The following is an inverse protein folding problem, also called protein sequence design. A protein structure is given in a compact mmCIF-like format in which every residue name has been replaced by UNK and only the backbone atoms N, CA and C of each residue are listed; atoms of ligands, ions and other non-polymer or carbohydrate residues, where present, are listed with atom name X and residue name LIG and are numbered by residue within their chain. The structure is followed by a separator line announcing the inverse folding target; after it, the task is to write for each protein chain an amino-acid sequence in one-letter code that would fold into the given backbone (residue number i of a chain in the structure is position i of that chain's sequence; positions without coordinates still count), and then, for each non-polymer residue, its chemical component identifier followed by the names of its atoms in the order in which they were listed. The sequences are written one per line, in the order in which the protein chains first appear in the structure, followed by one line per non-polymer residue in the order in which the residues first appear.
data_IF_011424147595
#
_entry.id   IF_011424147595
#
_cell.length_a   1.000
_cell.length_b   1.000
_cell.length_c   1.000
_cell.angle_alpha   90.00
_cell.angle_beta   90.00
_cell.angle_gamma   90.00
#
_symmetry.space_group_name_H-M   'P 1'
#
loop_
_entity.id
_entity.type
_entity.pdbx_description
1 polymer ?
#
# COMPACT_ATOMS: atom_id res chain seq x y z
N UNK A 1 35.18 -33.05 -11.93
CA UNK A 1 33.83 -32.73 -12.16
C UNK A 1 34.52 -30.77 -12.18
N UNK A 2 34.36 -30.39 -13.29
CA UNK A 2 34.50 -28.77 -13.53
C UNK A 2 33.12 -28.18 -13.81
N UNK A 3 32.81 -27.46 -12.55
CA UNK A 3 32.10 -26.49 -12.56
C UNK A 3 32.08 -25.39 -13.68
N UNK A 4 31.21 -25.23 -14.68
CA UNK A 4 31.38 -24.32 -15.61
C UNK A 4 31.19 -22.70 -14.90
N UNK A 5 31.98 -21.93 -14.60
CA UNK A 5 31.78 -20.55 -13.98
C UNK A 5 31.10 -19.91 -15.03
N UNK A 6 30.59 -20.33 -16.47
CA UNK A 6 29.89 -19.39 -17.28
C UNK A 6 28.46 -20.14 -16.50
N UNK A 7 28.15 -21.24 -16.47
CA UNK A 7 26.53 -21.75 -15.69
C UNK A 7 26.40 -21.30 -14.28
N UNK A 8 27.11 -20.75 -13.55
CA UNK A 8 27.08 -20.27 -12.37
C UNK A 8 26.77 -18.49 -12.24
N UNK A 9 27.82 -18.08 -13.51
CA UNK A 9 27.41 -16.44 -13.65
C UNK A 9 26.06 -16.23 -14.44
N UNK A 10 25.76 -17.49 -15.17
CA UNK A 10 23.98 -16.69 -15.60
C UNK A 10 23.26 -16.61 -15.02
N UNK A 11 23.59 -18.19 -13.91
CA UNK A 11 22.61 -18.44 -12.44
C UNK A 11 22.38 -17.13 -11.90
N UNK A 12 23.48 -16.67 -11.35
CA UNK A 12 23.44 -15.43 -10.16
C UNK A 12 23.53 -14.30 -10.65
N UNK A 13 22.80 -14.21 -12.30
CA UNK A 13 22.46 -13.08 -12.87
C UNK A 13 20.77 -13.27 -13.04
N UNK A 14 20.44 -14.07 -13.24
CA UNK A 14 18.89 -14.68 -13.35
C UNK A 14 18.51 -14.43 -11.84
N UNK A 15 19.08 -15.09 -10.81
CA UNK A 15 18.30 -14.69 -9.37
C UNK A 15 18.50 -13.15 -8.96
N UNK A 16 19.41 -12.60 -9.50
CA UNK A 16 19.40 -11.00 -9.13
C UNK A 16 18.52 -10.46 -9.92
N UNK A 17 18.42 -10.78 -11.28
CA UNK A 17 16.85 -10.31 -11.28
C UNK A 17 15.53 -10.54 -10.97
N UNK A 18 15.83 -11.58 -10.77
CA UNK A 18 14.26 -12.23 -9.86
C UNK A 18 13.96 -11.10 -8.69
N UNK A 19 15.14 -11.14 -7.66
CA UNK A 19 15.01 -10.31 -6.87
C UNK A 19 15.14 -8.76 -6.93
N UNK A 20 15.47 -8.25 -8.22
CA UNK A 20 15.05 -6.58 -8.47
C UNK A 20 12.98 -7.12 -8.86
N UNK A 21 12.94 -7.60 -9.99
CA UNK A 21 11.66 -7.73 -10.00
C UNK A 21 10.97 -8.21 -8.66
N UNK A 22 11.31 -8.67 -7.78
CA UNK A 22 10.13 -8.80 -6.61
C UNK A 22 10.14 -7.57 -5.34
N UNK A 23 11.03 -7.09 -5.60
CA UNK A 23 11.08 -5.60 -5.25
C UNK A 23 10.39 -4.57 -5.60
N UNK A 24 9.95 -4.67 -7.17
CA UNK A 24 9.00 -4.09 -7.84
C UNK A 24 7.73 -4.19 -7.74
N UNK A 25 7.31 -5.97 -8.05
CA UNK A 25 6.03 -5.97 -7.49
C UNK A 25 5.73 -5.93 -6.26
N UNK A 26 6.73 -6.10 -5.06
CA UNK A 26 6.10 -5.94 -3.64
C UNK A 26 5.56 -4.31 -3.95
N UNK A 27 6.47 -3.62 -4.24
CA UNK A 27 6.27 -2.24 -4.03
C UNK A 27 4.22 -1.91 -5.21
N UNK A 28 4.66 -2.85 -5.92
CA UNK A 28 3.46 -1.86 -6.34
C UNK A 28 1.66 -2.65 -5.81
N UNK A 29 2.37 -3.80 -5.24
CA UNK A 29 1.10 -4.79 -4.37
C UNK A 29 0.78 -3.52 -3.13
N UNK A 30 1.56 -3.05 -2.16
CA UNK A 30 1.95 -2.33 -1.43
C UNK A 30 1.14 -1.05 -1.87
N UNK A 31 1.78 -0.23 -2.80
CA UNK A 31 1.18 1.18 -3.71
C UNK A 31 -0.75 0.73 -3.83
N UNK A 32 -1.46 -0.46 -4.51
CA UNK A 32 -2.49 -1.20 -4.53
C UNK A 32 -3.32 -1.16 -3.20
N UNK A 33 -3.07 -1.33 -2.50
CA UNK A 33 -3.72 -1.31 -0.90
C UNK A 33 -3.46 0.04 -0.61
N UNK A 34 -2.76 0.70 -0.49
CA UNK A 34 -2.44 1.68 -0.03
C UNK A 34 -3.95 2.79 -0.66
N UNK A 35 -3.81 2.82 -2.07
CA UNK A 35 -4.62 3.29 -3.14
C UNK A 35 -6.39 3.15 -2.29
N UNK A 36 -6.62 1.41 -2.34
CA UNK A 36 -7.57 1.13 -1.85
C UNK A 36 -8.14 1.83 -0.88
N UNK A 37 -7.47 1.69 0.26
CA UNK A 37 -7.42 2.14 1.72
C UNK A 37 -7.98 3.72 1.83
N UNK A 38 -7.13 4.31 1.06
CA UNK A 38 -7.23 6.18 0.36
C UNK A 38 -8.49 6.22 -0.26
N UNK A 39 -8.76 5.83 -1.15
CA UNK A 39 -10.64 5.44 -1.49
C UNK A 39 -11.46 4.94 -1.10
N UNK A 40 -10.93 4.16 0.18
CA UNK A 40 -12.85 3.96 1.33
C UNK A 40 -12.53 4.93 1.90
N UNK A 41 -11.52 5.33 2.37
CA UNK A 41 -11.87 6.50 3.56
C UNK A 41 -12.01 8.06 2.60
N UNK A 42 -12.13 8.01 1.58
CA UNK A 42 -12.33 9.12 0.94
C UNK A 42 -14.20 8.97 0.51
N UNK A 43 -14.73 7.66 -0.10
CA UNK A 43 -15.50 7.66 -0.15
C UNK A 43 -16.83 7.84 1.35
N UNK A 44 -15.99 7.38 2.62
CA UNK A 44 -16.63 7.21 3.94
C UNK A 44 -16.83 9.15 4.30
N UNK A 45 -16.12 9.73 3.93
CA UNK A 45 -15.77 10.87 4.12
C UNK A 45 -16.59 11.84 3.30
N UNK A 46 -16.73 11.50 2.60
CA UNK A 46 -17.89 11.92 1.14
C UNK A 46 -19.35 11.80 1.34
N UNK A 47 -19.67 10.85 2.94
CA UNK A 47 -20.86 10.70 2.79
C UNK A 47 -21.12 11.78 3.99
N UNK A 48 -20.07 12.26 4.32
CA UNK A 48 -20.89 13.80 5.65
C UNK A 48 -21.39 14.49 5.14
N UNK A 49 -23.12 15.00 6.59
CA UNK A 49 -23.57 15.93 5.84
C UNK A 49 -22.61 17.37 6.15
N UNK A 50 -21.61 17.40 6.97
CA UNK A 50 -20.87 18.35 7.14
C UNK A 50 -19.93 18.92 5.93
N UNK A 51 -19.85 19.98 5.13
CA UNK A 51 -19.75 20.19 3.94
C UNK A 51 -17.72 20.14 4.25
N UNK A 52 -17.35 20.63 5.28
CA UNK A 52 -16.05 20.78 5.51
C UNK A 52 -15.45 19.17 5.28
N UNK A 53 -16.01 18.18 6.55
CA UNK A 53 -15.55 17.30 6.37
C UNK A 53 -15.71 16.15 5.29
N UNK A 54 -16.56 16.31 4.31
CA UNK A 54 -17.00 15.91 3.06
C UNK A 54 -15.75 16.33 2.07
N UNK A 55 -14.70 17.72 2.45
CA UNK A 55 -13.58 18.49 1.87
C UNK A 55 -12.31 17.48 2.38
N UNK A 56 -12.24 16.85 3.23
CA UNK A 56 -11.27 16.41 3.71
C UNK A 56 -10.19 15.60 3.08
N UNK A 57 -8.91 16.02 2.66
CA UNK A 57 -8.10 15.47 1.68
C UNK A 57 -7.12 14.12 2.19
N UNK A 58 -7.36 13.22 1.61
CA UNK A 58 -6.33 12.27 2.04
C UNK A 58 -5.44 11.50 1.29
N UNK A 59 -4.19 11.67 1.55
CA UNK A 59 -3.06 11.15 0.54
C UNK A 59 -2.37 9.94 0.94
N UNK A 60 -1.50 8.93 0.15
CA UNK A 60 -0.24 8.12 0.86
C UNK A 60 0.68 8.58 0.11
N UNK A 61 1.95 8.47 1.08
CA UNK A 61 3.31 8.17 0.69
C UNK A 61 3.65 7.11 0.54
N UNK A 62 4.75 6.43 -0.37
CA UNK A 62 5.57 5.29 -0.47
C UNK A 62 6.68 5.50 0.34
N UNK A 63 7.33 4.22 1.41
CA UNK A 63 8.83 4.54 2.12
C UNK A 63 8.99 3.05 1.89
N UNK A 64 10.43 3.12 2.01
CA UNK A 64 10.99 1.83 2.01
C UNK A 64 11.71 1.97 3.30
N UNK A 65 12.40 0.87 4.31
CA UNK A 65 13.41 0.32 5.33
C UNK A 65 13.98 -0.83 4.57
N UNK A 66 15.03 -0.97 4.34
CA UNK A 66 15.89 -2.03 4.56
C UNK A 66 14.95 -3.26 3.31
N UNK A 67 14.91 -4.18 3.92
CA UNK A 67 13.61 -5.13 2.57
C UNK A 67 12.34 -4.68 3.13
N UNK A 68 11.77 -4.08 3.67
CA UNK A 68 10.12 -3.75 4.17
C UNK A 68 9.95 -2.30 3.14
N UNK A 69 8.58 -2.28 2.78
CA UNK A 69 8.12 -1.37 1.64
C UNK A 69 7.04 -1.35 2.74
N UNK A 70 6.56 0.02 2.90
CA UNK A 70 5.42 0.45 3.43
C UNK A 70 4.84 1.81 2.67
N UNK A 71 3.18 2.03 3.07
CA UNK A 71 2.99 3.39 2.51
C UNK A 71 2.11 3.41 3.87
N UNK A 72 2.50 4.84 3.99
CA UNK A 72 1.40 5.55 4.88
C UNK A 72 0.29 6.42 4.44
N UNK A 73 -0.69 6.27 4.76
CA UNK A 73 -2.18 6.62 4.39
C UNK A 73 -2.51 7.74 5.51
N UNK A 74 -2.67 9.12 5.28
CA UNK A 74 -2.79 10.03 6.28
C UNK A 74 -3.51 11.04 5.32
N UNK A 75 -4.47 11.76 6.26
CA UNK A 75 -4.83 13.03 5.78
C UNK A 75 -3.47 14.12 5.39
N UNK A 76 -4.09 15.12 4.35
CA UNK A 76 -3.18 15.91 3.84
C UNK A 76 -3.08 17.02 4.78
N UNK A 77 -2.11 18.02 4.45
CA UNK A 77 -1.89 19.28 5.48
C UNK A 77 -3.09 20.31 4.66
N UNK A 78 -3.48 20.85 5.55
CA UNK A 78 -3.82 22.12 5.42
C UNK A 78 -5.71 21.87 5.14
N UNK A 79 -6.13 23.10 5.81
CA UNK A 79 -7.56 23.65 5.10
C UNK A 79 -8.30 22.52 5.66
N UNK A 80 -9.50 21.41 4.58
CA UNK A 80 -10.60 21.03 5.29
C UNK A 80 -9.46 19.72 6.42
N UNK A 81 -8.74 19.06 5.49
CA UNK A 81 -8.05 18.15 6.23
C UNK A 81 -7.52 18.14 8.01
N UNK A 82 -7.79 19.72 8.01
CA UNK A 82 -7.31 19.90 9.51
C UNK A 82 -8.01 19.62 10.24
N UNK A 83 -9.32 19.15 10.06
CA UNK A 83 -10.67 18.66 10.91
C UNK A 83 -10.67 17.20 10.43
N UNK A 84 -9.52 16.17 10.25
CA UNK A 84 -9.73 15.02 10.16
C UNK A 84 -9.97 14.25 11.78
N UNK A 85 -8.93 14.83 12.41
CA UNK A 85 -9.02 14.40 14.10
C UNK A 85 -10.58 14.66 14.66
N UNK A 86 -11.53 15.36 14.05
CA UNK A 86 -12.65 15.58 14.23
C UNK A 86 -13.41 14.52 13.64
N UNK A 87 -13.31 14.08 12.14
CA UNK A 87 -14.12 13.67 11.70
C UNK A 87 -13.99 11.82 12.25
N UNK A 88 -12.57 11.86 12.42
CA UNK A 88 -12.62 10.29 12.90
C UNK A 88 -12.37 9.53 14.29
N UNK A 89 -11.73 10.82 15.30
CA UNK A 89 -11.64 10.36 16.53
C UNK A 89 -13.06 10.81 17.75
N UNK A 90 -13.47 12.49 16.79
CA UNK A 90 -14.48 12.89 17.41
C UNK A 90 -14.13 14.20 18.49
N UNK A 91 -15.06 14.28 19.49
CA UNK A 91 -14.41 15.73 20.31
C UNK A 91 -15.41 15.30 20.92
N UNK A 92 -15.47 15.70 22.50
CA UNK A 92 -16.85 16.31 23.27
C UNK A 92 -17.90 16.93 22.78
N UNK A 93 -17.93 17.42 21.40
CA UNK A 93 -19.24 17.66 21.19
C UNK A 93 -20.09 17.30 19.82
N UNK A 94 -19.11 16.03 19.34
CA UNK A 94 -19.49 15.31 18.44
C UNK A 94 -18.17 14.97 17.14
N UNK A 95 -18.58 14.43 16.29
CA UNK A 95 -17.45 13.67 15.51
C UNK A 95 -16.93 12.65 15.75
N UNK A 96 -16.10 11.71 15.13
CA UNK A 96 -16.01 10.19 15.61
C UNK A 96 -16.89 9.28 14.67
N UNK A 97 -17.21 9.72 13.84
CA UNK A 97 -18.47 8.73 12.98
C UNK A 97 -17.84 8.48 11.33
N UNK A 98 -16.90 8.71 11.01
CA UNK A 98 -16.12 8.26 10.11
C UNK A 98 -14.86 7.39 10.14
N UNK A 99 -14.46 6.23 9.17
CA UNK A 99 -13.60 5.03 9.50
C UNK A 99 -12.64 5.70 8.96
N UNK A 100 -11.77 4.92 9.56
CA UNK A 100 -9.76 5.48 9.64
C UNK A 100 -8.80 4.12 9.31
N UNK A 101 -8.50 3.44 10.67
CA UNK A 101 -8.04 1.92 10.64
C UNK A 101 -9.05 1.09 9.86
N UNK A 102 -10.05 0.91 9.56
CA UNK A 102 -11.18 -0.39 9.65
C UNK A 102 -10.87 -0.45 7.97
N UNK A 103 -10.29 0.75 7.54
CA UNK A 103 -10.18 0.73 5.96
C UNK A 103 -9.01 -0.36 5.83
N UNK A 104 -8.13 0.27 6.61
CA UNK A 104 -6.96 -0.65 6.63
C UNK A 104 -6.63 -2.51 6.73
N UNK A 105 -7.96 -2.15 8.13
CA UNK A 105 -8.37 -3.87 8.20
C UNK A 105 -8.87 -4.40 7.53
N UNK A 106 -9.99 -3.85 6.79
CA UNK A 106 -10.26 -4.58 5.81
C UNK A 106 -9.60 -4.91 4.24
N UNK A 107 -8.75 -3.99 4.41
CA UNK A 107 -7.71 -3.94 2.91
C UNK A 107 -7.00 -4.99 2.84
N UNK A 108 -6.33 -5.51 4.38
CA UNK A 108 -5.49 -6.62 4.79
C UNK A 108 -5.48 -7.84 4.50
N UNK A 109 -6.32 -8.78 3.77
CA UNK A 109 -6.51 -9.76 2.86
C UNK A 109 -6.28 -9.42 1.45
N UNK A 110 -6.92 -8.58 1.40
CA UNK A 110 -6.54 -8.27 0.00
C UNK A 110 -5.29 -7.74 -0.76
N UNK A 111 -4.88 -7.06 0.32
CA UNK A 111 -3.40 -6.69 0.40
C UNK A 111 -2.63 -8.15 0.28
N UNK A 112 -2.77 -9.05 1.33
CA UNK A 112 -1.97 -10.57 1.27
C UNK A 112 -2.08 -11.07 -0.48
N UNK A 113 -3.32 -11.40 -0.91
CA UNK A 113 -3.32 -11.64 -2.27
C UNK A 113 -2.58 -10.54 -3.18
N UNK A 114 -2.53 -9.28 -3.32
CA UNK A 114 -1.99 -8.47 -4.20
C UNK A 114 -0.13 -9.17 -4.03
N UNK A 115 0.23 -9.63 -3.12
CA UNK A 115 1.66 -9.94 -2.36
C UNK A 115 1.89 -11.21 -3.31
N UNK A 116 0.40 -12.21 -2.79
CA UNK A 116 0.65 -13.76 -2.98
C UNK A 116 0.87 -13.61 -4.73
N UNK A 117 0.20 -13.12 -5.69
CA UNK A 117 0.03 -12.59 -7.05
C UNK A 117 1.31 -12.16 -7.64
N UNK A 118 1.75 -11.48 -6.93
CA UNK A 118 3.06 -10.42 -7.00
C UNK A 118 4.37 -11.32 -7.13
N UNK A 119 4.62 -12.85 -6.09
CA UNK A 119 5.16 -13.40 -5.70
C UNK A 119 5.04 -14.58 -6.97
N UNK A 120 4.02 -15.15 -7.17
CA UNK A 120 3.76 -15.70 -8.11
C UNK A 120 4.27 -15.67 -9.86
N UNK A 121 4.42 -14.60 -9.78
CA UNK A 121 4.52 -13.42 -11.20
C UNK A 121 6.31 -13.75 -11.41
N UNK A 122 6.69 -13.13 -10.22
CA UNK A 122 8.04 -13.29 -10.18
C UNK A 122 8.64 -14.62 -10.41
N UNK A 123 8.07 -15.56 -9.90
CA UNK A 123 8.50 -17.19 -9.89
C UNK A 123 8.15 -17.71 -11.11
N UNK A 124 7.39 -16.87 -11.72
CA UNK A 124 6.85 -17.48 -13.13
C UNK A 124 8.03 -16.70 -14.31
N UNK A 125 8.11 -16.00 -13.96
CA UNK A 125 9.50 -14.72 -14.66
C UNK A 125 10.80 -15.46 -14.26
N UNK A 126 10.26 -15.86 -13.33
CA UNK A 126 12.59 -15.79 -12.73
C UNK A 126 12.87 -17.58 -13.67
N UNK A 127 12.00 -18.29 -13.61
CA UNK A 127 12.06 -19.70 -13.69
C UNK A 127 11.44 -19.90 -15.37
N UNK A 128 10.94 -19.04 -16.28
CA UNK A 128 10.69 -19.16 -17.03
C UNK A 128 9.82 -20.29 -17.84
N UNK A 129 8.49 -20.45 -16.52
CA UNK A 129 7.42 -21.40 -17.20
C UNK A 129 6.16 -20.20 -17.64
#
# INVERSE_FOLDING_TARGET
MTIDASELTAFGRRVAAAHAMASVKAAQAVKKGAQNVKEGVISDLQTSSNYAISRIGIGYEMGSTGTTIYADVSPRDGGASDLANIAFFGTAKGGGTHWFYQFAEQELPTLAEYVGDAADDMLIGAIGL
#
